data_IF_096324543537
#
_entry.id   IF_096324543537
#
_cell.length_a   1.000
_cell.length_b   1.000
_cell.length_c   1.000
_cell.angle_alpha   90.00
_cell.angle_beta   90.00
_cell.angle_gamma   90.00
#
_symmetry.space_group_name_H-M   'P 1'
#
loop_
_entity.id
_entity.type
_entity.pdbx_description
1 polymer ?
#
# COMPACT_ATOMS: atom_id res chain seq x y z
N UNK A 1 12.15 80.43 7.80
CA UNK A 1 11.36 80.59 6.86
C UNK A 1 12.15 79.58 5.87
N UNK A 2 11.46 78.63 5.18
CA UNK A 2 11.72 77.80 3.83
C UNK A 2 12.57 76.92 3.87
N UNK A 3 11.39 75.43 4.39
CA UNK A 3 11.85 74.47 3.39
C UNK A 3 12.79 73.82 2.68
N UNK A 4 13.34 73.03 3.18
CA UNK A 4 14.30 71.97 2.58
C UNK A 4 13.04 70.55 2.25
N UNK A 5 12.82 70.35 0.64
CA UNK A 5 12.12 69.32 0.24
C UNK A 5 12.70 67.89 0.11
N UNK A 6 11.58 67.31 0.23
CA UNK A 6 11.68 65.25 -0.06
C UNK A 6 12.15 65.26 -1.75
N UNK A 7 12.92 64.57 -1.86
CA UNK A 7 13.65 63.87 -3.09
C UNK A 7 14.45 62.74 -2.30
N UNK A 8 13.88 61.42 -2.50
CA UNK A 8 13.37 60.44 -3.41
C UNK A 8 14.95 60.05 -4.41
N UNK A 9 15.63 58.84 -3.58
CA UNK A 9 16.22 57.86 -4.42
C UNK A 9 16.85 56.53 -3.44
N UNK A 10 16.52 55.35 -3.76
CA UNK A 10 16.19 54.29 -4.58
C UNK A 10 17.36 53.41 -4.04
N UNK A 11 16.52 52.45 -3.05
CA UNK A 11 17.20 51.10 -2.38
C UNK A 11 16.36 50.11 -3.13
N UNK A 12 16.27 49.27 -4.39
CA UNK A 12 15.86 48.27 -4.88
C UNK A 12 16.43 47.21 -4.05
N UNK A 13 15.40 46.48 -3.55
CA UNK A 13 15.48 45.31 -3.13
C UNK A 13 14.23 44.20 -3.79
N UNK A 14 15.37 43.22 -4.87
CA UNK A 14 15.05 42.78 -5.54
C UNK A 14 14.77 41.23 -4.45
N UNK A 15 13.40 41.34 -4.27
CA UNK A 15 12.95 40.59 -3.31
C UNK A 15 12.62 39.04 -4.00
N UNK A 16 13.68 38.08 -4.47
CA UNK A 16 13.41 37.06 -5.22
C UNK A 16 12.36 35.90 -4.26
N UNK A 17 11.86 35.78 -4.63
CA UNK A 17 10.56 34.53 -4.51
C UNK A 17 11.06 33.68 -4.88
N UNK A 18 11.51 32.72 -4.63
CA UNK A 18 12.30 31.30 -4.51
C UNK A 18 10.75 30.41 -4.06
N UNK A 19 9.62 30.14 -4.65
CA UNK A 19 8.40 29.34 -4.77
C UNK A 19 9.17 27.66 -4.77
N UNK A 20 9.54 27.35 -3.27
CA UNK A 20 9.39 25.95 -3.52
C UNK A 20 8.24 25.26 -3.63
N UNK A 21 8.18 25.02 -4.65
CA UNK A 21 7.07 23.93 -5.05
C UNK A 21 6.94 22.41 -4.54
N UNK A 22 6.15 22.77 -3.42
CA UNK A 22 5.39 21.60 -2.72
C UNK A 22 5.26 19.88 -3.76
N UNK A 23 5.79 19.26 -3.84
CA UNK A 23 5.49 17.89 -4.69
C UNK A 23 4.72 17.67 -3.58
N UNK A 24 3.42 17.91 -4.73
CA UNK A 24 2.38 17.08 -4.04
C UNK A 24 2.35 15.72 -4.57
N UNK A 25 2.75 15.05 -3.69
CA UNK A 25 2.66 13.03 -3.37
C UNK A 25 1.22 12.95 -4.69
N UNK A 26 1.69 12.08 -5.67
CA UNK A 26 0.15 12.02 -6.51
C UNK A 26 -0.18 10.93 -5.59
N UNK A 27 -1.66 11.31 -4.90
CA UNK A 27 -2.46 10.34 -4.50
C UNK A 27 -3.43 10.17 -5.54
N UNK A 28 -3.25 8.97 -5.59
CA UNK A 28 -4.04 8.09 -7.30
C UNK A 28 -5.46 8.59 -6.99
N UNK A 29 -5.76 9.67 -8.33
CA UNK A 29 -6.69 9.98 -8.47
C UNK A 29 -7.66 8.91 -7.76
N UNK A 30 -8.69 9.13 -6.88
CA UNK A 30 -9.98 8.45 -6.67
C UNK A 30 -9.55 7.63 -5.53
N UNK A 31 -8.52 7.41 -4.72
CA UNK A 31 -8.25 7.13 -3.55
C UNK A 31 -8.02 7.95 -2.38
N UNK A 32 -9.14 7.98 -0.80
CA UNK A 32 -8.72 8.50 -0.06
C UNK A 32 -7.86 7.58 1.02
N UNK A 33 -7.34 8.97 1.70
CA UNK A 33 -6.09 8.37 2.50
C UNK A 33 -6.31 8.88 4.30
N UNK A 34 -6.44 8.06 5.27
CA UNK A 34 -6.61 8.31 6.35
C UNK A 34 -5.28 7.68 7.35
N UNK A 35 -4.86 8.50 8.52
CA UNK A 35 -4.06 7.77 8.99
C UNK A 35 -4.98 6.95 10.74
N UNK A 36 -4.51 6.05 10.99
CA UNK A 36 -4.64 5.60 11.48
C UNK A 36 -4.00 5.15 13.01
N UNK A 37 -4.19 5.53 14.32
CA UNK A 37 -3.34 5.28 15.33
C UNK A 37 -3.05 3.65 16.17
N UNK A 38 -2.71 3.38 16.91
CA UNK A 38 -2.10 2.47 18.05
C UNK A 38 -3.06 1.07 17.25
N UNK A 39 -1.82 0.74 16.66
CA UNK A 39 -0.48 0.81 15.90
C UNK A 39 -0.59 1.74 14.65
N UNK A 40 0.34 2.84 14.38
CA UNK A 40 0.30 3.74 13.44
C UNK A 40 0.07 3.32 11.93
N UNK A 41 -0.85 3.38 11.25
CA UNK A 41 -1.61 2.70 9.85
C UNK A 41 -2.45 3.71 8.57
N UNK A 42 -1.95 3.71 7.68
CA UNK A 42 -2.71 4.67 6.53
C UNK A 42 -4.09 3.43 6.24
N UNK A 43 -5.39 3.93 6.35
CA UNK A 43 -6.28 3.51 5.84
C UNK A 43 -6.30 4.02 4.54
N UNK A 44 -6.64 3.04 3.44
CA UNK A 44 -6.65 3.95 2.25
C UNK A 44 -8.09 3.56 1.45
N UNK A 45 -9.09 4.17 1.26
CA UNK A 45 -9.90 3.66 0.52
C UNK A 45 -10.37 3.99 -0.76
N UNK A 46 -10.46 3.25 -2.05
CA UNK A 46 -10.16 3.66 -3.45
C UNK A 46 -11.85 2.91 -3.41
N UNK A 47 -12.16 3.47 -5.16
CA UNK A 47 -13.30 3.09 -6.01
C UNK A 47 -13.48 1.74 -6.30
N UNK A 48 -14.83 0.79 -6.39
CA UNK A 48 -14.62 -0.47 -6.59
C UNK A 48 -14.60 -1.38 -5.10
N UNK A 49 -14.59 -0.61 -4.11
CA UNK A 49 -14.69 -1.51 -2.73
C UNK A 49 -13.77 -2.46 -2.55
N UNK A 50 -12.13 -0.94 -2.59
CA UNK A 50 -11.37 -1.27 -2.23
C UNK A 50 -10.69 -0.76 -0.88
N UNK A 51 -10.71 -1.26 0.30
CA UNK A 51 -9.72 -1.14 1.02
C UNK A 51 -8.18 -1.91 1.37
N UNK A 52 -7.42 -0.78 1.99
CA UNK A 52 -6.06 -0.76 2.42
C UNK A 52 -5.48 -0.49 3.41
N UNK A 53 -5.55 -1.18 4.20
CA UNK A 53 -4.47 -0.51 6.28
C UNK A 53 -3.22 -1.31 5.64
N UNK A 54 -2.46 0.18 5.27
CA UNK A 54 -1.09 -0.21 4.87
C UNK A 54 -0.29 0.01 6.49
N UNK A 55 0.60 -0.70 7.05
CA UNK A 55 1.49 -0.58 7.89
C UNK A 55 2.24 1.49 7.75
N UNK A 56 2.76 1.65 8.79
CA UNK A 56 3.48 2.97 8.82
C UNK A 56 4.52 3.22 7.61
N UNK A 57 5.21 2.12 7.88
CA UNK A 57 6.26 1.88 6.92
C UNK A 57 6.13 1.32 5.61
N UNK A 58 4.77 1.09 5.30
CA UNK A 58 4.68 0.38 3.84
C UNK A 58 5.06 1.04 2.57
N UNK A 59 5.56 -0.07 1.57
CA UNK A 59 6.14 0.83 0.46
C UNK A 59 5.03 0.38 -0.46
N UNK A 60 4.52 1.44 -0.95
CA UNK A 60 3.33 1.06 -2.20
C UNK A 60 3.11 1.66 -3.10
N UNK A 61 2.82 0.99 -4.60
CA UNK A 61 2.61 1.94 -5.40
C UNK A 61 0.72 1.17 -6.01
N UNK A 62 -0.53 2.33 -5.84
CA UNK A 62 -1.27 1.87 -6.18
C UNK A 62 -1.63 1.83 -8.10
N UNK A 63 -1.83 1.19 -8.46
CA UNK A 63 -2.53 0.93 -9.91
C UNK A 63 -3.59 0.80 -10.47
N UNK A 64 -4.44 2.26 -11.59
CA UNK A 64 -5.93 1.83 -11.65
C UNK A 64 -5.46 2.25 -13.27
N UNK A 65 -6.25 1.83 -14.32
CA UNK A 65 -6.33 1.72 -15.41
C UNK A 65 -6.71 3.51 -16.11
N UNK A 66 -7.28 4.02 -15.17
CA UNK A 66 -7.76 5.35 -15.32
C UNK A 66 -7.58 6.20 -14.22
N UNK A 67 -7.55 7.08 -14.01
CA UNK A 67 -7.71 8.46 -12.76
C UNK A 67 -9.48 8.15 -12.25
N UNK A 68 -9.58 7.88 -11.33
CA UNK A 68 -10.88 7.68 -10.26
C UNK A 68 -11.07 6.49 -10.76
N UNK A 69 -10.68 5.20 -11.61
CA UNK A 69 -11.02 4.46 -12.11
C UNK A 69 -10.74 3.27 -10.53
N UNK A 70 -11.50 1.89 -10.47
CA UNK A 70 -10.98 1.25 -9.41
C UNK A 70 -9.63 0.48 -9.76
N UNK A 71 -8.75 0.31 -8.27
CA UNK A 71 -7.65 0.02 -8.58
C UNK A 71 -7.53 -1.80 -8.90
N UNK A 72 -6.43 -1.97 -10.25
CA UNK A 72 -6.64 -3.35 -10.63
C UNK A 72 -5.60 -3.97 -9.64
N UNK A 73 -4.59 -3.26 -9.34
CA UNK A 73 -3.45 -3.56 -9.10
C UNK A 73 -2.61 -3.00 -7.53
N UNK A 74 -1.73 -3.28 -6.55
CA UNK A 74 -1.00 -2.73 -5.61
C UNK A 74 0.17 -3.68 -5.56
N UNK A 75 1.30 -2.74 -5.93
CA UNK A 75 2.75 -3.26 -6.18
C UNK A 75 3.46 -2.76 -4.64
N UNK A 76 3.67 -3.81 -3.50
CA UNK A 76 3.91 -3.83 -1.84
C UNK A 76 5.96 -4.17 -2.19
N UNK A 77 6.09 -3.40 -2.13
CA UNK A 77 7.93 -3.83 -1.74
C UNK A 77 8.53 -3.87 -0.45
N UNK A 78 8.05 -3.27 0.61
CA UNK A 78 8.63 -3.61 2.03
C UNK A 78 7.18 -3.70 3.16
N UNK A 79 7.07 -4.02 3.93
CA UNK A 79 6.15 -4.30 5.20
C UNK A 79 4.97 -5.11 4.90
N UNK A 80 4.07 -4.84 5.31
CA UNK A 80 2.74 -5.13 5.32
C UNK A 80 1.20 -4.23 5.13
N UNK A 81 0.56 -5.22 4.14
CA UNK A 81 -0.78 -4.28 3.89
C UNK A 81 -1.98 -5.33 4.55
N UNK A 82 -2.83 -5.18 4.62
CA UNK A 82 -3.84 -5.77 4.86
C UNK A 82 -5.20 -5.34 3.54
N UNK A 83 -5.92 -6.18 3.06
CA UNK A 83 -6.75 -5.43 1.96
C UNK A 83 -7.99 -6.36 2.37
N UNK A 84 -9.10 -5.14 2.21
CA UNK A 84 -11.00 -5.98 2.33
C UNK A 84 -10.96 -5.40 0.78
N UNK A 85 -11.68 -6.23 0.12
CA UNK A 85 -12.14 -6.04 -1.55
C UNK A 85 -13.46 -6.17 -1.30
N UNK A 86 -14.73 -6.09 -1.43
CA UNK A 86 -16.08 -5.96 -1.32
C UNK A 86 -16.60 -4.82 -2.29
N UNK A 87 -17.29 -5.13 -3.37
CA UNK A 87 -18.09 -6.21 -3.95
C UNK A 87 -16.48 -7.64 -4.09
N UNK A 88 -16.43 -8.50 -4.43
CA UNK A 88 -15.38 -9.49 -4.96
C UNK A 88 -15.64 -8.79 -6.57
N UNK A 89 -13.81 -8.83 -6.77
CA UNK A 89 -13.28 -8.35 -8.20
C UNK A 89 -12.26 -8.99 -8.58
N UNK A 90 -12.14 -8.99 -9.83
CA UNK A 90 -9.94 -9.20 -9.85
C UNK A 90 -9.42 -8.21 -8.76
N UNK A 91 -8.65 -8.65 -8.29
CA UNK A 91 -7.58 -7.58 -8.19
C UNK A 91 -6.02 -8.32 -7.78
N UNK A 92 -4.37 -7.55 -7.68
CA UNK A 92 -3.69 -8.22 -7.89
C UNK A 92 -2.92 -7.24 -6.58
N UNK A 93 -2.13 -7.76 -5.72
CA UNK A 93 -1.02 -7.39 -4.71
C UNK A 93 0.23 -8.21 -5.80
N UNK A 94 1.14 -6.96 -6.14
CA UNK A 94 2.43 -8.04 -7.00
C UNK A 94 3.53 -6.93 -5.78
N UNK A 95 4.39 -8.46 -5.39
CA UNK A 95 5.34 -8.31 -4.42
C UNK A 95 6.85 -8.24 -5.20
N UNK A 96 8.01 -8.39 -5.05
CA UNK A 96 9.31 -8.79 -5.23
C UNK A 96 9.44 -10.50 -5.62
N UNK A 97 8.64 -10.89 -4.92
CA UNK A 97 8.75 -12.60 -4.82
C UNK A 97 7.53 -13.64 -5.11
N UNK A 98 6.37 -12.87 -4.88
CA UNK A 98 4.78 -13.08 -5.29
C UNK A 98 3.82 -13.03 -6.08
N UNK A 99 2.95 -12.74 -6.93
CA UNK A 99 1.68 -12.43 -6.88
C UNK A 99 0.71 -12.83 -6.20
N UNK A 100 0.05 -11.98 -5.83
CA UNK A 100 -1.65 -12.76 -4.95
C UNK A 100 -2.76 -11.78 -5.71
N UNK A 101 -3.34 -13.18 -6.11
CA UNK A 101 -4.51 -12.69 -7.17
C UNK A 101 -5.56 -12.85 -6.37
N UNK A 102 -6.79 -12.28 -6.37
CA UNK A 102 -7.67 -12.68 -5.54
C UNK A 102 -9.09 -12.00 -6.50
N UNK A 103 -10.52 -12.68 -5.90
CA UNK A 103 -11.76 -12.36 -6.08
C UNK A 103 -12.55 -12.43 -4.89
N UNK A 104 -12.21 -11.28 -4.20
CA UNK A 104 -12.71 -10.78 -2.97
C UNK A 104 -12.42 -11.39 -1.66
N UNK A 105 -11.73 -10.91 -0.99
CA UNK A 105 -11.03 -11.57 -0.21
C UNK A 105 -10.98 -10.38 1.44
N UNK A 106 -10.54 -11.06 2.53
CA UNK A 106 -10.11 -10.27 3.63
C UNK A 106 -8.66 -10.97 3.69
N UNK A 107 -7.39 -10.71 3.04
CA UNK A 107 -5.99 -11.23 3.58
C UNK A 107 -4.79 -9.97 3.54
N UNK A 108 -3.88 -10.39 3.94
CA UNK A 108 -2.24 -9.59 4.81
C UNK A 108 -1.21 -10.39 3.64
N UNK A 109 -0.52 -9.77 3.44
CA UNK A 109 0.74 -9.65 2.54
C UNK A 109 1.16 -8.82 3.09
N UNK A 110 3.03 -9.61 3.75
CA UNK A 110 3.88 -8.86 4.06
C UNK A 110 4.93 -9.39 3.58
N UNK A 111 5.94 -8.05 3.09
CA UNK A 111 7.48 -8.22 2.14
C UNK A 111 8.21 -7.87 3.28
N UNK A 112 9.32 -8.96 3.75
CA UNK A 112 10.69 -8.97 4.23
C UNK A 112 11.70 -9.27 3.07
N UNK A 113 12.83 -9.03 3.36
CA UNK A 113 14.20 -8.77 2.34
C UNK A 113 14.42 -10.01 1.30
N UNK A 114 13.92 -11.30 1.99
CA UNK A 114 13.83 -12.55 1.02
C UNK A 114 12.61 -13.15 0.96
N UNK A 115 11.67 -12.98 1.21
CA UNK A 115 10.13 -13.65 1.62
C UNK A 115 8.95 -13.04 1.35
N UNK A 116 8.11 -13.34 0.71
CA UNK A 116 6.88 -12.46 0.71
C UNK A 116 5.54 -13.60 1.81
N UNK A 117 5.20 -13.26 2.95
CA UNK A 117 4.11 -14.17 3.48
C UNK A 117 2.99 -13.40 2.81
N UNK A 118 2.13 -14.80 2.59
CA UNK A 118 0.29 -14.55 1.99
C UNK A 118 -0.71 -14.98 3.02
N UNK A 119 -1.29 -14.77 3.79
CA UNK A 119 -2.34 -15.12 4.70
C UNK A 119 -3.67 -14.58 4.64
N UNK A 120 -4.86 -15.21 4.94
CA UNK A 120 -6.11 -15.52 4.14
C UNK A 120 -6.64 -15.78 5.02
N UNK A 121 -7.73 -14.62 6.09
CA UNK A 121 -8.83 -14.36 6.99
C UNK A 121 -10.29 -15.04 6.61
N UNK A 122 -10.76 -14.07 5.19
CA UNK A 122 -11.81 -15.10 4.66
C UNK A 122 -11.35 -15.33 2.94
N UNK A 123 -12.22 -15.73 2.47
CA UNK A 123 -12.34 -16.06 1.18
C UNK A 123 -11.20 -17.09 0.49
N UNK A 124 -11.06 -16.73 -0.79
CA UNK A 124 -9.63 -17.50 -1.35
C UNK A 124 -8.70 -16.76 -1.98
N UNK A 125 -6.82 -17.05 -1.95
CA UNK A 125 -6.21 -15.69 -2.70
C UNK A 125 -5.46 -16.87 -3.32
N UNK A 126 -5.01 -16.92 -4.65
CA UNK A 126 -4.33 -17.64 -5.57
C UNK A 126 -3.31 -16.57 -5.64
N UNK A 127 -1.68 -17.31 -5.29
CA UNK A 127 -0.36 -17.24 -4.89
C UNK A 127 0.32 -17.67 -6.10
N UNK A 128 0.80 -16.80 -6.91
CA UNK A 128 2.27 -17.59 -7.68
C UNK A 128 3.14 -17.11 -7.57
N UNK A 129 4.62 -17.59 -7.22
CA UNK A 129 5.76 -17.86 -7.57
C UNK A 129 6.28 -16.52 -8.63
N UNK A 130 7.34 -15.62 -8.44
CA UNK A 130 7.93 -14.67 -9.39
C UNK A 130 8.79 -15.41 -10.07
N UNK A 131 9.60 -15.95 -9.52
CA UNK A 131 11.01 -17.29 -9.71
C UNK A 131 10.35 -18.92 -9.07
N UNK A 132 10.63 -19.30 -10.04
CA UNK A 132 10.09 -21.19 -10.02
C UNK A 132 9.11 -21.19 -10.54
N UNK A 133 8.46 -22.38 -10.56
CA UNK A 133 7.18 -22.91 -11.06
C UNK A 133 6.35 -23.20 -10.08
N UNK A 134 5.13 -22.83 -9.61
CA UNK A 134 4.18 -22.72 -8.71
C UNK A 134 2.99 -21.87 -8.77
N UNK A 135 2.07 -22.44 -8.23
CA UNK A 135 0.30 -21.50 -8.31
C UNK A 135 -0.53 -22.42 -7.14
N UNK A 136 -0.07 -21.58 -5.51
CA UNK A 136 -1.51 -22.58 -4.73
C UNK A 136 -2.60 -21.77 -4.76
N UNK A 137 -3.84 -22.42 -4.30
CA UNK A 137 -4.62 -21.53 -3.81
C UNK A 137 -4.96 -21.46 -2.29
N UNK A 138 -4.65 -20.02 -1.65
CA UNK A 138 -5.29 -20.36 -0.10
C UNK A 138 -6.76 -20.36 0.34
N UNK A 139 -7.14 -21.09 1.24
CA UNK A 139 -8.27 -20.70 1.70
C UNK A 139 -8.31 -19.87 3.24
N UNK A 140 -9.08 -19.83 4.34
CA UNK A 140 -9.10 -19.37 5.73
C UNK A 140 -8.29 -20.09 6.76
N UNK A 141 -7.73 -19.44 7.13
CA UNK A 141 -6.12 -19.52 7.92
C UNK A 141 -5.38 -20.28 7.44
N UNK A 142 -5.23 -19.98 6.18
CA UNK A 142 -3.78 -21.07 5.79
C UNK A 142 -3.02 -19.43 4.99
N UNK A 143 -1.95 -19.65 5.12
CA UNK A 143 -0.71 -19.07 4.43
C UNK A 143 0.48 -19.73 3.71
N UNK A 144 1.27 -19.00 3.11
CA UNK A 144 2.28 -19.57 2.27
C UNK A 144 3.51 -18.66 2.56
N UNK A 145 4.80 -18.67 2.73
CA UNK A 145 5.91 -17.78 2.50
C UNK A 145 6.21 -18.57 1.12
N UNK A 146 6.50 -17.56 0.31
CA UNK A 146 6.85 -17.29 -0.94
C UNK A 146 8.52 -16.95 -1.01
N UNK A 147 9.71 -17.96 -1.16
CA UNK A 147 11.19 -17.50 -1.36
C UNK A 147 11.48 -17.74 -3.04
N UNK A 148 12.28 -17.11 -3.13
CA UNK A 148 12.64 -17.26 -4.52
C UNK A 148 13.10 -18.88 -5.20
N UNK A 149 12.33 -19.53 -6.18
CA UNK A 149 13.14 -20.30 -6.45
C UNK A 149 12.99 -21.54 -5.63
N UNK A 150 11.96 -21.21 -4.18
CA UNK A 150 11.49 -22.75 -3.41
C UNK A 150 10.17 -23.05 -3.75
N UNK A 151 9.74 -23.80 -3.71
CA UNK A 151 8.82 -24.71 -4.20
C UNK A 151 7.11 -24.07 -2.68
N UNK A 152 5.85 -23.91 -3.69
CA UNK A 152 4.99 -23.42 -2.62
C UNK A 152 4.64 -24.70 -1.58
N UNK A 153 4.82 -24.00 -0.40
CA UNK A 153 3.89 -24.89 0.42
C UNK A 153 2.89 -24.13 1.13
N UNK A 154 1.48 -24.36 1.38
CA UNK A 154 0.41 -23.96 1.78
C UNK A 154 0.11 -24.80 3.51
N UNK A 155 -0.08 -23.88 4.38
CA UNK A 155 0.20 -24.65 5.48
C UNK A 155 -0.89 -23.42 6.40
N UNK A 156 -1.45 -23.92 7.33
CA UNK A 156 -2.47 -23.37 8.41
C UNK A 156 -1.72 -22.66 9.40
N UNK A 157 -1.73 -21.43 9.40
CA UNK A 157 -0.73 -21.09 9.87
C UNK A 157 -1.27 -21.15 11.95
N UNK A 158 -0.58 -21.20 13.07
CA UNK A 158 -0.26 -21.18 14.30
C UNK A 158 -0.91 -19.48 14.51
N UNK A 159 -2.44 -19.91 15.30
CA UNK A 159 -2.66 -18.59 15.85
C UNK A 159 -2.11 -17.58 16.42
N UNK A 160 -1.18 -17.97 17.05
CA UNK A 160 -0.20 -16.68 17.51
C UNK A 160 0.73 -16.25 16.39
N UNK A 161 0.96 -16.86 14.92
CA UNK A 161 1.31 -16.10 14.24
C UNK A 161 0.45 -15.23 13.04
N UNK A 162 -0.72 -15.71 13.27
CA UNK A 162 -1.58 -14.88 12.88
C UNK A 162 -2.29 -13.74 13.69
N UNK A 163 -2.09 -13.78 15.11
CA UNK A 163 -2.54 -12.63 15.48
C UNK A 163 -1.15 -11.43 15.69
N UNK A 164 0.31 -12.08 15.80
CA UNK A 164 1.22 -11.06 15.26
C UNK A 164 0.98 -9.85 14.12
N UNK A 165 0.78 -11.37 12.94
CA UNK A 165 0.46 -10.55 11.78
C UNK A 165 -0.62 -9.32 11.94
N UNK A 166 -1.94 -9.26 12.52
CA UNK A 166 -2.90 -8.56 12.47
C UNK A 166 -2.75 -7.60 13.42
N UNK A 167 -2.22 -7.94 14.40
CA UNK A 167 -2.24 -6.89 15.23
C UNK A 167 -1.37 -5.71 14.71
N UNK A 168 -0.40 -5.68 13.83
CA UNK A 168 -0.48 -4.80 12.84
C UNK A 168 -0.81 -3.83 12.40
N UNK A 169 -2.20 -3.90 12.18
CA UNK A 169 -3.42 -3.54 11.79
C UNK A 169 -4.20 -2.83 13.14
N UNK A 170 -3.94 -3.46 14.09
CA UNK A 170 -5.26 -2.95 15.12
C UNK A 170 -6.59 -4.13 14.99
N UNK A 171 -6.07 -5.39 14.72
CA UNK A 171 -6.92 -6.55 14.92
C UNK A 171 -6.83 -7.52 15.70
#
# INVERSE_FOLDING_TARGET
MITVSAARMAAILAFLCLSVGATAAQQASGCTSSTLGNPPRAMIRCPGGLVIEAEAAAAITIRAPAAGAAPTSVALSGRAVLIDLTPPRSFQIQTPHAIASVRGTIYAVDVEAGATAVFVSRGAVQVAARQGSGTVTLGPGEGVDVRPGEPLVVRRWPQERVARLLARFGQ
#
